data_IF_608400116407
#
_entry.id   IF_608400116407
#
_cell.length_a   1.000
_cell.length_b   1.000
_cell.length_c   1.000
_cell.angle_alpha   90.00
_cell.angle_beta   90.00
_cell.angle_gamma   90.00
#
_symmetry.space_group_name_H-M   'P 1'
#
loop_
_entity.id
_entity.type
_entity.pdbx_description
1 polymer ?
#
# COMPACT_ATOMS: atom_id res chain seq x y z
N UNK A 1 15.16 -10.52 18.12
CA UNK A 1 13.70 -10.34 18.07
C UNK A 1 13.94 -8.93 18.80
N UNK A 2 13.56 -8.04 17.31
CA UNK A 2 13.19 -6.66 17.49
C UNK A 2 11.63 -6.51 18.44
N UNK A 3 11.98 -6.75 19.89
CA UNK A 3 11.07 -6.14 20.24
C UNK A 3 11.79 -5.38 21.92
N UNK A 4 12.29 -4.10 22.39
CA UNK A 4 12.49 -3.52 22.99
C UNK A 4 12.42 -4.13 24.40
N UNK A 5 10.86 -4.67 24.68
CA UNK A 5 10.12 -4.59 25.53
C UNK A 5 9.35 -6.41 25.99
N UNK A 6 10.36 -7.10 24.48
CA UNK A 6 10.02 -8.51 24.66
C UNK A 6 8.00 -8.67 24.84
N UNK A 7 7.55 -8.24 24.48
CA UNK A 7 6.74 -8.55 23.71
C UNK A 7 6.13 -8.86 22.28
N UNK A 8 5.33 -9.81 22.04
CA UNK A 8 5.10 -10.93 21.07
C UNK A 8 3.83 -9.76 20.19
N UNK A 9 4.47 -8.62 19.55
CA UNK A 9 3.29 -7.70 18.83
C UNK A 9 3.51 -7.79 17.71
N UNK A 10 2.42 -7.85 16.49
CA UNK A 10 2.63 -7.60 15.36
C UNK A 10 3.13 -6.25 15.02
N UNK A 11 3.68 -6.21 13.79
CA UNK A 11 4.10 -4.54 13.18
C UNK A 11 3.59 -4.50 11.81
N UNK A 12 2.64 -3.92 11.89
CA UNK A 12 2.15 -3.18 10.23
C UNK A 12 2.72 -2.03 9.89
N UNK A 13 3.56 -2.13 8.51
CA UNK A 13 4.04 -0.69 8.45
C UNK A 13 3.30 -0.63 6.39
N UNK A 14 2.72 0.71 6.68
CA UNK A 14 2.42 0.98 5.10
C UNK A 14 3.74 2.22 4.56
N UNK A 15 3.72 1.64 3.51
CA UNK A 15 4.82 2.41 2.51
C UNK A 15 4.20 2.83 1.27
N UNK A 16 4.53 3.86 1.00
CA UNK A 16 4.05 3.97 -1.12
C UNK A 16 5.38 3.28 -1.82
N UNK A 17 4.37 3.19 -3.18
CA UNK A 17 5.56 2.50 -4.02
C UNK A 17 6.99 3.80 -4.27
N UNK A 18 5.92 4.75 -4.44
CA UNK A 18 7.32 6.02 -4.65
C UNK A 18 8.59 6.28 -3.54
N UNK A 19 7.65 5.93 -2.56
CA UNK A 19 8.88 5.58 -1.14
C UNK A 19 9.95 4.36 -1.44
N UNK A 20 9.49 3.65 -2.57
CA UNK A 20 10.72 2.55 -2.64
C UNK A 20 11.84 3.14 -3.01
N UNK A 21 11.99 4.19 -3.86
CA UNK A 21 12.84 4.65 -4.64
C UNK A 21 14.21 4.94 -3.56
N UNK A 22 14.08 5.12 -2.63
CA UNK A 22 14.92 5.91 -1.21
C UNK A 22 15.61 4.37 -0.31
N UNK A 23 17.40 4.41 -0.53
CA UNK A 23 17.91 3.82 -0.03
C UNK A 23 17.53 3.22 1.01
N UNK A 24 17.11 3.58 2.13
CA UNK A 24 17.25 3.59 3.52
C UNK A 24 16.25 2.29 3.80
N UNK A 25 14.89 1.84 2.45
CA UNK A 25 14.04 1.05 2.62
C UNK A 25 14.33 -0.16 2.51
N UNK A 26 15.34 -0.13 1.36
CA UNK A 26 16.72 -1.77 1.16
C UNK A 26 17.24 -2.14 2.03
N UNK A 27 17.70 -0.83 2.86
CA UNK A 27 18.70 -1.23 3.75
C UNK A 27 17.92 -2.00 5.09
N UNK A 28 16.48 -1.45 5.35
CA UNK A 28 15.75 -1.81 6.10
C UNK A 28 15.29 -3.11 5.88
N UNK A 29 14.77 -3.52 4.18
CA UNK A 29 14.47 -4.81 3.72
C UNK A 29 15.30 -5.59 4.27
N UNK A 30 16.54 -5.48 3.54
CA UNK A 30 18.29 -6.71 3.84
C UNK A 30 18.11 -6.97 5.44
N UNK A 31 17.52 -6.05 6.38
CA UNK A 31 18.18 -6.08 7.72
C UNK A 31 16.79 -7.17 8.24
N UNK A 32 15.75 -6.83 8.19
CA UNK A 32 14.54 -7.63 8.30
C UNK A 32 14.61 -9.16 7.58
N UNK A 33 14.74 -9.35 6.71
CA UNK A 33 15.39 -10.58 6.11
C UNK A 33 16.76 -11.15 6.50
N UNK A 34 17.39 -10.52 7.12
CA UNK A 34 18.99 -11.47 8.20
C UNK A 34 18.38 -11.55 9.19
N UNK A 35 17.58 -10.73 9.82
CA UNK A 35 16.98 -11.27 10.93
C UNK A 35 15.63 -12.32 11.44
N UNK A 36 15.19 -12.85 10.29
CA UNK A 36 13.89 -13.09 10.14
C UNK A 36 12.64 -12.26 11.18
N UNK A 37 12.49 -11.55 10.92
CA UNK A 37 11.42 -10.02 11.44
C UNK A 37 10.25 -11.13 11.49
N UNK A 38 9.68 -12.02 11.20
CA UNK A 38 8.33 -12.58 10.76
C UNK A 38 7.11 -11.93 11.21
N UNK A 39 6.95 -11.25 12.45
CA UNK A 39 5.99 -10.17 13.09
C UNK A 39 6.03 -9.00 12.36
N UNK A 40 7.14 -8.60 10.89
CA UNK A 40 6.74 -7.17 10.45
C UNK A 40 5.84 -7.68 9.23
N UNK A 41 4.94 -6.86 8.76
CA UNK A 41 4.28 -7.20 7.44
C UNK A 41 4.14 -5.33 7.46
N UNK A 42 5.09 -5.19 5.96
CA UNK A 42 4.73 -4.47 4.73
C UNK A 42 3.92 -4.09 4.16
N UNK A 43 3.48 -3.45 3.87
CA UNK A 43 2.53 -2.96 2.98
C UNK A 43 2.37 -1.92 1.71
N UNK A 44 2.58 -2.04 0.71
CA UNK A 44 2.85 -1.18 -0.42
C UNK A 44 1.94 -1.08 -0.75
N UNK A 45 1.76 0.52 -0.82
CA UNK A 45 0.58 1.47 -1.74
C UNK A 45 1.07 1.19 -3.46
N UNK A 46 0.91 0.56 -3.77
CA UNK A 46 0.88 0.29 -5.55
C UNK A 46 0.55 0.75 -6.00
N UNK A 47 0.49 2.15 -6.52
CA UNK A 47 -0.54 3.39 -7.20
C UNK A 47 -0.08 3.97 -8.57
N UNK A 48 1.01 3.42 -8.63
CA UNK A 48 1.61 3.83 -9.94
C UNK A 48 2.24 5.29 -9.71
N UNK A 49 1.96 6.07 -9.13
CA UNK A 49 2.26 7.64 -8.85
C UNK A 49 2.92 8.27 -7.61
N UNK A 50 3.96 9.04 -8.07
CA UNK A 50 4.53 10.09 -7.19
C UNK A 50 4.36 11.38 -7.20
N UNK A 51 5.06 11.95 -7.01
CA UNK A 51 4.88 13.81 -6.92
C UNK A 51 5.03 14.70 -8.24
N UNK A 52 5.98 13.71 -8.68
CA UNK A 52 6.34 14.33 -10.34
C UNK A 52 5.80 13.28 -11.78
N UNK A 53 4.69 12.37 -10.74
CA UNK A 53 4.26 11.87 -12.05
C UNK A 53 4.15 10.48 -12.18
N UNK A 54 4.12 9.49 -12.96
CA UNK A 54 4.10 8.38 -12.75
C UNK A 54 5.04 7.49 -12.74
N UNK A 55 5.44 6.55 -11.41
CA UNK A 55 6.28 5.98 -11.18
C UNK A 55 7.23 5.25 -12.30
N UNK A 56 6.57 4.36 -13.10
CA UNK A 56 6.95 4.30 -14.36
C UNK A 56 7.69 5.00 -15.12
N UNK A 57 7.37 6.61 -15.50
CA UNK A 57 8.40 7.66 -16.25
C UNK A 57 9.19 8.18 -14.98
N UNK A 58 9.30 8.55 -14.02
CA UNK A 58 9.88 9.08 -13.11
C UNK A 58 10.84 8.11 -12.55
N UNK A 59 10.63 6.73 -12.56
CA UNK A 59 11.23 5.65 -11.61
C UNK A 59 11.01 4.41 -11.62
N UNK A 60 11.20 3.19 -12.37
CA UNK A 60 10.53 2.42 -12.63
C UNK A 60 10.91 1.89 -11.83
N UNK A 61 9.89 0.79 -10.45
CA UNK A 61 10.33 0.02 -10.08
C UNK A 61 10.49 -1.63 -10.30
N UNK A 62 9.95 -2.06 -11.05
CA UNK A 62 9.85 -3.74 -11.22
C UNK A 62 11.14 -3.94 -11.56
N UNK A 63 11.25 -4.92 -11.51
CA UNK A 63 10.35 -6.38 -10.90
C UNK A 63 10.42 -6.41 -9.25
N UNK A 64 9.58 -5.71 -9.03
CA UNK A 64 9.20 -5.23 -7.14
C UNK A 64 9.11 -6.54 -6.49
N UNK A 65 8.59 -7.45 -7.00
CA UNK A 65 8.66 -8.56 -6.32
C UNK A 65 9.74 -8.94 -5.79
N UNK A 66 10.57 -9.46 -6.88
CA UNK A 66 11.55 -10.31 -7.42
C UNK A 66 12.82 -9.93 -6.24
N UNK A 67 13.16 -8.67 -6.13
CA UNK A 67 13.98 -7.76 -5.10
C UNK A 67 13.72 -7.93 -4.14
N UNK A 68 12.38 -7.96 -3.54
CA UNK A 68 11.36 -8.24 -2.37
C UNK A 68 11.71 -9.90 -1.62
N UNK A 69 11.87 -10.83 -2.80
CA UNK A 69 12.48 -12.29 -2.85
C UNK A 69 13.41 -12.23 -2.44
N UNK A 70 14.47 -11.86 -3.26
CA UNK A 70 16.02 -11.80 -3.21
C UNK A 70 16.23 -11.48 -1.82
N UNK A 71 15.64 -10.35 -0.56
CA UNK A 71 16.15 -9.85 0.72
C UNK A 71 15.63 -11.33 1.32
N UNK A 72 15.30 -12.33 1.14
CA UNK A 72 13.97 -13.27 1.78
C UNK A 72 12.91 -13.07 2.45
N UNK A 73 11.90 -11.92 1.91
CA UNK A 73 10.73 -12.29 2.10
C UNK A 73 9.63 -12.76 1.86
N UNK A 74 8.28 -13.49 2.28
CA UNK A 74 7.63 -13.36 1.67
C UNK A 74 7.14 -12.34 0.77
N UNK A 75 6.25 -12.87 -0.32
CA UNK A 75 6.00 -11.44 -1.24
C UNK A 75 4.50 -12.15 -1.56
N UNK A 76 3.50 -10.99 -0.99
CA UNK A 76 1.98 -11.51 -1.20
C UNK A 76 1.82 -10.24 -2.03
N UNK A 77 0.47 -10.63 -3.50
CA UNK A 77 0.02 -9.49 -4.32
C UNK A 77 -1.28 -9.76 -3.86
N UNK A 78 -2.37 -8.17 -3.92
CA UNK A 78 -3.98 -8.85 -3.79
C UNK A 78 -4.21 -7.20 -4.48
N UNK A 79 -5.16 -7.26 -4.82
CA UNK A 79 -6.23 -5.98 -5.28
C UNK A 79 -6.59 -4.90 -3.87
N UNK A 80 -5.65 -3.99 -3.67
CA UNK A 80 -5.77 -2.89 -2.86
C UNK A 80 -7.34 -2.87 -2.22
N UNK A 81 -8.41 -2.43 -3.60
CA UNK A 81 -9.53 -2.57 -3.38
C UNK A 81 -10.90 -3.75 -2.96
N UNK A 82 -10.22 -4.72 -2.80
CA UNK A 82 -10.99 -5.88 -2.54
C UNK A 82 -10.34 -6.13 -1.07
N UNK A 83 -11.28 -5.73 0.00
CA UNK A 83 -11.08 -5.80 1.37
C UNK A 83 -10.93 -7.43 1.85
N UNK A 84 -11.67 -8.46 1.34
CA UNK A 84 -11.47 -9.93 1.20
C UNK A 84 -10.44 -10.15 0.81
N UNK A 85 -9.48 -9.97 0.07
CA UNK A 85 -8.25 -10.69 -0.64
C UNK A 85 -7.05 -9.45 0.67
N UNK A 86 -7.46 -8.18 1.35
CA UNK A 86 -6.45 -8.18 1.99
C UNK A 86 -6.58 -8.66 3.35
N UNK A 87 -7.50 -9.09 3.64
CA UNK A 87 -7.89 -9.85 4.91
C UNK A 87 -7.36 -11.10 4.76
N UNK A 88 -7.39 -11.62 3.96
CA UNK A 88 -6.86 -13.02 3.27
C UNK A 88 -5.19 -12.92 3.91
N UNK A 89 -4.57 -11.60 2.80
CA UNK A 89 -3.23 -11.54 2.77
C UNK A 89 -2.70 -11.14 4.22
N UNK A 90 -3.13 -10.43 5.05
CA UNK A 90 -2.55 -10.25 6.62
C UNK A 90 -2.85 -11.62 7.05
N UNK A 91 -4.24 -12.32 7.05
CA UNK A 91 -4.14 -13.94 8.06
C UNK A 91 -3.21 -14.73 7.68
N UNK A 92 -2.59 -14.76 6.36
CA UNK A 92 -1.76 -15.41 5.99
C UNK A 92 -0.26 -14.57 6.01
N UNK A 93 0.22 -13.41 6.47
CA UNK A 93 1.60 -13.04 7.19
C UNK A 93 1.52 -14.13 8.30
N UNK A 94 0.63 -13.80 9.13
CA UNK A 94 0.70 -14.36 10.30
C UNK A 94 0.66 -15.68 10.61
N UNK A 95 0.79 -16.11 9.25
CA UNK A 95 1.00 -18.02 9.63
C UNK A 95 2.72 -18.23 8.56
N UNK A 96 3.54 -17.15 8.46
CA UNK A 96 4.71 -17.37 7.99
C UNK A 96 5.55 -16.74 9.12
N UNK A 97 6.43 -17.42 9.96
CA UNK A 97 7.10 -17.58 11.30
C UNK A 97 8.71 -17.57 10.66
N UNK A 98 9.04 -17.44 9.62
CA UNK A 98 10.63 -18.25 9.10
C UNK A 98 11.22 -16.79 8.59
N UNK A 99 10.17 -15.50 8.14
CA UNK A 99 10.75 -14.21 7.22
C UNK A 99 9.65 -13.18 7.47
N UNK A 100 10.23 -12.03 7.36
CA UNK A 100 9.27 -11.01 7.17
C UNK A 100 8.06 -11.01 6.06
N UNK A 101 6.98 -10.03 6.22
CA UNK A 101 5.94 -10.16 4.85
C UNK A 101 5.92 -9.22 4.19
N UNK A 102 5.68 -9.09 2.47
CA UNK A 102 5.83 -7.72 1.74
C UNK A 102 3.99 -8.42 1.52
N UNK A 103 3.17 -6.97 1.42
CA UNK A 103 1.70 -7.22 0.74
C UNK A 103 2.17 -6.01 -0.27
N UNK A 104 2.30 -6.58 -1.72
CA UNK A 104 1.70 -5.27 -2.68
C UNK A 104 0.50 -5.57 -3.00
N UNK A 105 0.14 -4.57 -2.67
CA UNK A 105 -1.46 -3.37 -2.73
C UNK A 105 -1.40 -2.92 -3.53
N UNK A 106 -2.31 -3.74 -5.04
CA UNK A 106 -2.36 -2.73 -6.18
C UNK A 106 -3.75 -2.01 -6.09
N UNK A 107 -3.30 -0.50 -6.28
CA UNK A 107 -4.29 0.64 -5.89
C UNK A 107 -4.99 1.27 -7.21
N UNK A 108 -5.50 2.24 -7.02
CA UNK A 108 -6.11 3.38 -7.88
C UNK A 108 -5.88 4.44 -7.14
N UNK A 109 -4.98 5.36 -7.08
CA UNK A 109 -4.61 6.78 -6.61
C UNK A 109 -6.42 7.92 -6.62
N UNK A 110 -6.49 8.08 -5.43
CA UNK A 110 -7.94 9.13 -5.54
C UNK A 110 -8.91 7.87 -6.14
N UNK A 111 -9.07 6.52 -5.69
CA UNK A 111 -10.13 5.66 -5.35
C UNK A 111 -11.52 6.22 -5.40
N UNK A 112 -12.73 5.84 -5.82
CA UNK A 112 -13.91 6.66 -5.43
C UNK A 112 -14.74 8.02 -6.06
N UNK A 113 -13.22 8.38 -6.51
CA UNK A 113 -13.62 10.18 -7.12
C UNK A 113 -13.35 10.23 -8.28
N UNK A 114 -14.22 10.11 -9.20
CA UNK A 114 -13.99 10.40 -11.17
C UNK A 114 -12.58 11.23 -11.59
N UNK A 115 -12.80 12.16 -10.78
CA UNK A 115 -11.99 13.67 -10.99
C UNK A 115 -10.67 13.35 -10.34
N UNK A 116 -10.25 12.46 -9.54
CA UNK A 116 -9.15 12.14 -8.88
C UNK A 116 -8.51 11.21 -9.10
N UNK A 117 -8.65 9.90 -9.80
CA UNK A 117 -8.76 8.41 -10.26
C UNK A 117 -7.23 8.91 -11.27
N UNK A 118 -6.44 8.17 -10.99
CA UNK A 118 -4.74 8.10 -11.42
C UNK A 118 -4.41 9.14 -11.88
N UNK A 119 -4.71 10.13 -11.32
CA UNK A 119 -4.28 11.47 -11.82
C UNK A 119 -3.32 12.06 -10.49
N UNK A 120 -1.75 12.17 -10.87
CA UNK A 120 -0.85 12.66 -10.10
C UNK A 120 -0.96 14.05 -9.60
N UNK A 121 -1.74 14.96 -9.83
CA UNK A 121 -1.98 16.10 -9.45
C UNK A 121 -2.59 16.52 -8.60
N UNK A 122 -3.38 15.26 -8.03
CA UNK A 122 -4.38 15.05 -6.85
C UNK A 122 -3.46 14.78 -5.71
N UNK A 123 -2.04 14.17 -5.57
CA UNK A 123 -1.16 13.80 -4.75
C UNK A 123 -1.22 14.92 -3.61
N UNK A 124 -1.18 15.99 -3.77
CA UNK A 124 -1.09 17.04 -2.76
C UNK A 124 -1.97 18.38 -2.52
N UNK A 125 -2.85 18.30 -3.72
CA UNK A 125 -3.62 19.38 -4.18
C UNK A 125 -5.11 19.03 -2.73
N UNK A 126 -5.30 20.41 -2.41
CA UNK A 126 -6.28 19.92 -1.99
C UNK A 126 -7.79 20.41 -2.51
N UNK A 127 -8.89 19.64 -2.78
CA UNK A 127 -10.28 20.00 -3.58
C UNK A 127 -11.09 21.45 -3.15
N UNK A 128 -11.20 22.20 -4.30
CA UNK A 128 -12.16 23.12 -3.47
C UNK A 128 -13.15 22.97 -3.11
N UNK A 129 -14.00 23.74 -2.65
CA UNK A 129 -15.20 23.30 -1.74
C UNK A 129 -16.37 22.71 -2.91
N UNK A 130 -16.49 22.89 -4.15
CA UNK A 130 -17.46 22.52 -5.05
C UNK A 130 -16.56 21.28 -5.51
N UNK A 131 -15.33 21.14 -5.62
CA UNK A 131 -14.93 19.72 -5.51
C UNK A 131 -15.51 18.26 -4.84
N UNK A 132 -14.91 19.29 -3.37
CA UNK A 132 -15.45 18.45 -2.35
C UNK A 132 -16.79 17.76 -1.90
N UNK A 133 -17.66 19.05 -2.92
CA UNK A 133 -19.07 18.34 -2.57
C UNK A 133 -19.21 17.12 -3.78
N UNK A 134 -18.45 17.47 -5.01
CA UNK A 134 -18.68 16.49 -5.79
C UNK A 134 -17.78 15.27 -5.05
N UNK A 135 -17.24 15.25 -5.00
CA UNK A 135 -16.62 13.75 -4.07
C UNK A 135 -16.84 13.11 -3.49
N UNK A 136 -17.91 13.92 -2.19
CA UNK A 136 -18.83 13.27 -0.51
C UNK A 136 -19.91 12.77 -1.82
N UNK A 137 -20.49 13.50 -2.69
CA UNK A 137 -21.51 12.93 -3.15
C UNK A 137 -21.04 11.37 -4.26
N UNK A 138 -20.40 11.43 -4.95
CA UNK A 138 -19.56 10.22 -5.47
C UNK A 138 -19.43 8.94 -4.50
N UNK A 139 -18.55 9.03 -3.24
CA UNK A 139 -18.64 8.38 -2.39
C UNK A 139 -19.34 7.54 -1.27
N UNK A 140 -20.24 8.44 -1.18
CA UNK A 140 -21.62 7.97 -0.41
C UNK A 140 -22.52 6.94 -1.54
N UNK A 141 -22.34 7.40 -2.59
CA UNK A 141 -23.54 6.44 -3.37
C UNK A 141 -22.60 5.67 -3.81
N UNK A 142 -21.17 5.44 -3.60
CA UNK A 142 -20.37 4.55 -4.85
C UNK A 142 -20.59 4.68 -6.27
N UNK A 143 -20.76 5.80 -6.48
CA UNK A 143 -20.66 6.34 -7.94
C UNK A 143 -22.21 6.01 -8.34
N UNK A 144 -23.52 5.66 -7.40
CA UNK A 144 -24.59 6.10 -7.68
C UNK A 144 -24.84 3.82 -7.76
N UNK A 145 -23.89 2.79 -7.37
CA UNK A 145 -24.31 1.71 -6.82
C UNK A 145 -25.16 1.32 -5.97
N UNK A 146 -24.60 2.45 -5.06
CA UNK A 146 -25.78 2.09 -3.83
C UNK A 146 -26.65 3.12 -3.54
N UNK A 147 -27.77 3.29 -2.65
CA UNK A 147 -28.27 4.56 -2.26
C UNK A 147 -27.82 4.67 -0.71
N UNK A 148 -26.89 5.86 -0.49
CA UNK A 148 -26.97 6.57 0.50
C UNK A 148 -27.89 6.78 1.79
N UNK A 149 -27.53 6.12 2.91
CA UNK A 149 -28.56 6.70 4.65
C UNK A 149 -28.76 7.94 4.35
N UNK A 150 -28.22 8.92 3.86
CA UNK A 150 -28.34 10.74 3.90
C UNK A 150 -29.28 10.99 2.80
N UNK A 151 -29.59 9.92 1.87
CA UNK A 151 -30.50 10.20 1.05
C UNK A 151 -32.07 9.57 0.85
#
# INVERSE_FOLDING_TARGET
>A
VFSADKQKNWVWCLTGDGEQDEGQIWEAAMFAGKNRLFNLTQIIDRNNIQIDGHTEEVMPLEPLREKYESFGWHVLEVDGHNIAEIIRALKESQKIFEKPTVIIAHTIPGYGVDFMEWKPEWHGKPPCAQEGQKALGQLRSLCGKIKSEDQ
#
